data_IF_496208804212
#
_entry.id   IF_496208804212
#
_cell.length_a   1.000
_cell.length_b   1.000
_cell.length_c   1.000
_cell.angle_alpha   90.00
_cell.angle_beta   90.00
_cell.angle_gamma   90.00
#
_symmetry.space_group_name_H-M   'P 1'
#
loop_
_entity.id
_entity.type
_entity.pdbx_description
1 polymer ?
#
# COMPACT_ATOMS: atom_id res chain seq x y z
N UNK A 1 4.54 68.10 60.78
CA UNK A 1 4.91 69.09 59.25
C UNK A 1 4.01 68.51 58.27
N UNK A 2 3.71 69.59 57.89
CA UNK A 2 3.30 70.86 57.11
C UNK A 2 2.88 70.19 55.54
N UNK A 3 1.91 70.65 54.61
CA UNK A 3 0.87 71.37 54.80
C UNK A 3 0.43 71.50 53.22
N UNK A 4 -1.10 71.32 53.82
CA UNK A 4 -2.15 71.56 52.26
C UNK A 4 -1.60 73.03 51.42
N UNK A 5 -2.18 73.24 50.38
CA UNK A 5 -3.77 73.17 49.52
C UNK A 5 -3.71 73.39 48.52
N UNK A 6 -4.84 73.42 47.87
CA UNK A 6 -5.29 73.11 46.10
C UNK A 6 -5.70 74.37 45.33
N UNK A 7 -6.40 74.91 44.87
CA UNK A 7 -7.62 73.73 43.58
C UNK A 7 -7.42 74.28 42.33
N UNK A 8 -8.25 74.09 41.39
CA UNK A 8 -9.34 73.86 40.37
C UNK A 8 -9.34 75.59 39.89
N UNK A 9 -9.68 75.77 38.74
CA UNK A 9 -10.99 75.22 37.74
C UNK A 9 -10.99 75.61 36.16
N UNK A 10 -12.25 75.26 35.48
CA UNK A 10 -12.35 76.01 34.41
C UNK A 10 -11.77 75.31 32.85
N UNK A 11 -12.52 74.42 31.66
CA UNK A 11 -13.82 74.95 31.19
C UNK A 11 -13.28 74.26 29.78
N UNK A 12 -14.91 73.47 29.38
CA UNK A 12 -15.83 74.06 28.62
C UNK A 12 -14.88 74.00 27.22
N UNK A 13 -15.29 72.93 26.07
CA UNK A 13 -15.73 73.16 24.73
C UNK A 13 -14.85 73.38 23.12
N UNK A 14 -14.94 72.23 22.18
CA UNK A 14 -15.20 72.86 20.73
C UNK A 14 -15.13 71.82 20.02
N UNK A 15 -15.77 71.24 19.64
CA UNK A 15 -15.78 70.22 17.84
C UNK A 15 -15.72 71.52 16.72
N UNK A 16 -15.26 71.05 15.50
CA UNK A 16 -15.55 70.78 14.50
C UNK A 16 -14.70 70.24 13.45
N UNK A 17 -15.16 69.29 13.03
CA UNK A 17 -14.86 68.88 11.28
C UNK A 17 -13.69 68.88 10.68
N UNK A 18 -12.97 68.19 10.05
CA UNK A 18 -12.49 67.74 8.45
C UNK A 18 -11.99 66.82 7.80
N UNK A 19 -12.34 66.51 6.63
CA UNK A 19 -11.95 65.15 5.69
C UNK A 19 -11.10 64.32 6.20
N UNK A 20 -11.40 62.86 5.98
CA UNK A 20 -10.35 62.22 5.23
C UNK A 20 -11.28 60.49 4.82
N UNK A 21 -12.23 60.55 4.01
CA UNK A 21 -12.58 59.83 2.94
C UNK A 21 -11.02 58.85 2.57
N UNK A 22 -10.45 57.91 2.74
CA UNK A 22 -10.28 57.12 1.94
C UNK A 22 -10.05 55.62 2.16
N UNK A 23 -10.64 54.46 1.40
CA UNK A 23 -10.28 52.99 1.29
C UNK A 23 -10.26 52.49 2.66
N UNK A 24 -11.59 52.03 3.30
CA UNK A 24 -11.37 50.08 3.76
C UNK A 24 -11.53 49.28 2.70
N UNK A 25 -10.20 48.39 2.15
CA UNK A 25 -9.98 47.24 1.50
C UNK A 25 -11.78 46.94 2.13
N UNK A 26 -12.35 46.43 1.35
CA UNK A 26 -13.59 45.73 1.07
C UNK A 26 -12.99 43.99 0.83
N UNK A 27 -12.48 43.77 1.95
CA UNK A 27 -12.54 42.34 2.03
C UNK A 27 -13.83 41.64 2.27
N UNK A 28 -14.66 41.05 1.24
CA UNK A 28 -15.71 40.43 0.82
C UNK A 28 -14.58 39.03 0.70
N UNK A 29 -14.63 38.38 1.80
CA UNK A 29 -13.83 36.89 1.65
C UNK A 29 -14.88 36.12 0.88
N UNK A 30 -15.04 36.02 -0.06
CA UNK A 30 -15.61 35.36 -1.32
C UNK A 30 -15.56 33.86 -0.64
N UNK A 31 -16.40 33.59 -0.71
CA UNK A 31 -16.70 31.73 -0.33
C UNK A 31 -15.55 30.73 -1.33
N UNK A 32 -14.40 30.20 -0.85
CA UNK A 32 -13.93 29.51 -1.63
C UNK A 32 -14.87 28.89 -2.71
N UNK A 33 -14.36 29.00 -3.84
CA UNK A 33 -14.79 28.36 -5.01
C UNK A 33 -15.14 26.71 -4.60
N UNK A 34 -15.90 25.70 -5.59
CA UNK A 34 -15.72 24.56 -5.53
C UNK A 34 -14.53 23.70 -5.51
N UNK A 35 -13.83 24.44 -6.91
CA UNK A 35 -12.27 24.29 -7.61
C UNK A 35 -11.22 24.27 -6.91
N UNK A 36 -11.69 25.87 -5.78
CA UNK A 36 -10.50 26.11 -4.85
C UNK A 36 -10.32 25.17 -3.56
N UNK A 37 -11.56 24.34 -2.92
CA UNK A 37 -12.12 23.82 -2.07
C UNK A 37 -11.43 22.26 -2.63
N UNK A 38 -11.15 21.68 -3.48
CA UNK A 38 -10.94 20.48 -4.44
C UNK A 38 -9.27 20.63 -4.25
N UNK A 39 -8.64 21.99 -4.69
CA UNK A 39 -7.21 22.15 -5.03
C UNK A 39 -7.02 22.35 -3.17
N UNK A 40 -7.28 22.80 -2.37
CA UNK A 40 -6.90 22.58 -1.10
C UNK A 40 -6.88 20.86 -0.20
N UNK A 41 -7.59 20.72 -0.72
CA UNK A 41 -7.89 19.05 -0.09
C UNK A 41 -6.65 18.24 -0.94
N UNK A 42 -6.96 18.19 -2.07
CA UNK A 42 -5.99 17.50 -2.94
C UNK A 42 -4.78 17.53 -2.41
N UNK A 43 -3.77 18.83 -2.14
CA UNK A 43 -2.67 19.40 -1.56
C UNK A 43 -2.52 18.93 -0.20
N UNK A 44 -3.79 18.69 0.48
CA UNK A 44 -3.22 18.29 2.37
C UNK A 44 -3.43 16.81 2.17
N UNK A 45 -3.83 16.03 1.08
CA UNK A 45 -3.69 14.34 0.65
C UNK A 45 -2.05 14.37 0.25
N UNK A 46 -1.91 15.22 -0.48
CA UNK A 46 -0.58 14.71 -1.05
C UNK A 46 0.22 14.83 0.10
N UNK A 47 0.38 16.00 0.86
CA UNK A 47 1.29 16.23 2.07
C UNK A 47 1.37 15.10 3.12
N UNK A 48 0.06 15.04 2.87
CA UNK A 48 -0.26 13.92 4.39
C UNK A 48 0.14 12.26 3.55
N UNK A 49 0.33 11.53 2.15
CA UNK A 49 0.62 11.02 1.64
C UNK A 49 2.02 10.74 1.70
N UNK A 50 3.17 11.96 1.43
CA UNK A 50 4.54 12.10 1.48
C UNK A 50 4.91 11.50 2.99
N UNK A 51 4.47 12.88 3.97
CA UNK A 51 4.71 12.63 5.06
C UNK A 51 4.59 10.73 5.53
N UNK A 52 3.66 10.43 5.19
CA UNK A 52 3.71 8.60 5.61
C UNK A 52 4.40 8.08 4.46
N UNK A 53 5.18 8.19 3.28
CA UNK A 53 5.72 7.72 2.61
C UNK A 53 7.63 7.87 3.39
N UNK A 54 7.49 8.97 4.15
CA UNK A 54 8.84 9.32 4.45
C UNK A 54 8.76 8.74 5.76
N UNK A 55 7.59 8.15 6.63
CA UNK A 55 7.54 7.72 7.77
C UNK A 55 8.19 6.10 7.41
N UNK A 56 7.03 5.49 6.45
CA UNK A 56 7.83 3.87 5.97
C UNK A 56 9.43 3.86 5.74
N UNK A 57 10.22 5.07 5.18
CA UNK A 57 11.30 5.00 4.18
C UNK A 57 12.29 4.83 5.30
N UNK A 58 12.03 5.60 6.46
CA UNK A 58 12.80 5.85 7.72
C UNK A 58 13.47 4.61 8.94
N UNK A 59 12.09 3.75 8.75
CA UNK A 59 12.12 2.86 9.06
C UNK A 59 12.15 1.09 9.09
N UNK A 60 12.83 0.77 8.05
CA UNK A 60 12.70 -0.62 7.19
C UNK A 60 13.91 -1.55 8.03
N UNK A 61 15.14 -0.58 8.57
CA UNK A 61 16.17 -1.36 9.36
C UNK A 61 15.71 -2.28 10.98
N UNK A 62 14.79 -1.06 11.39
CA UNK A 62 13.87 -1.82 12.80
C UNK A 62 13.07 -2.89 12.59
N UNK A 63 11.84 -2.56 11.68
CA UNK A 63 10.99 -3.72 11.18
C UNK A 63 11.92 -5.02 10.82
N UNK A 64 12.82 -4.90 10.09
CA UNK A 64 13.99 -6.12 9.82
C UNK A 64 14.82 -6.56 10.87
N UNK A 65 14.87 -6.11 11.87
CA UNK A 65 15.48 -6.50 13.22
C UNK A 65 14.95 -7.00 13.95
N UNK A 66 13.84 -6.28 14.02
CA UNK A 66 12.47 -6.81 14.61
C UNK A 66 12.26 -8.45 14.33
N UNK A 67 12.09 -8.22 12.83
CA UNK A 67 11.57 -9.70 12.73
C UNK A 67 12.54 -10.73 12.72
N UNK A 68 13.76 -10.47 12.52
CA UNK A 68 15.02 -11.42 12.93
C UNK A 68 15.46 -12.11 13.87
N UNK A 69 15.10 -10.57 15.11
CA UNK A 69 15.21 -10.91 16.85
C UNK A 69 13.96 -11.68 17.20
N UNK A 70 13.40 -11.35 16.99
CA UNK A 70 11.83 -11.95 17.83
C UNK A 70 10.75 -12.70 17.15
N UNK A 71 10.76 -12.64 15.91
CA UNK A 71 9.85 -13.29 14.53
C UNK A 71 10.06 -14.69 14.38
N UNK A 72 11.12 -14.41 13.99
CA UNK A 72 12.06 -15.92 13.18
C UNK A 72 12.15 -16.39 14.04
N UNK A 73 13.21 -16.70 15.96
CA UNK A 73 12.26 -17.06 16.73
C UNK A 73 11.50 -17.60 17.16
N UNK A 74 10.24 -16.50 17.29
CA UNK A 74 9.10 -17.69 17.65
C UNK A 74 8.57 -18.53 16.47
N UNK A 75 9.08 -18.14 15.22
CA UNK A 75 8.29 -18.94 14.02
C UNK A 75 9.00 -20.75 14.31
N UNK A 76 10.23 -20.18 14.89
CA UNK A 76 11.17 -21.61 15.32
C UNK A 76 10.56 -22.43 16.37
N UNK A 77 10.65 -21.89 17.28
CA UNK A 77 9.79 -22.28 18.49
C UNK A 77 8.31 -22.66 18.31
N UNK A 78 7.57 -22.35 17.80
CA UNK A 78 6.40 -23.25 17.29
C UNK A 78 6.37 -24.14 16.41
N UNK A 79 7.57 -23.96 15.45
CA UNK A 79 7.39 -25.78 14.60
C UNK A 79 8.59 -26.50 15.86
N UNK A 80 9.46 -26.32 16.12
CA UNK A 80 10.19 -26.73 17.57
C UNK A 80 8.88 -28.17 18.06
N UNK A 81 8.07 -27.15 18.61
CA UNK A 81 6.87 -27.76 19.38
C UNK A 81 6.22 -28.49 18.48
N UNK A 82 5.83 -28.29 16.98
CA UNK A 82 4.82 -28.98 16.60
C UNK A 82 5.30 -30.27 15.81
N UNK A 83 6.86 -29.99 16.15
CA UNK A 83 7.60 -31.03 15.64
C UNK A 83 7.77 -32.65 16.66
N UNK A 84 7.93 -31.61 17.95
CA UNK A 84 8.34 -32.40 18.77
C UNK A 84 6.76 -33.47 20.02
N UNK A 85 5.37 -32.40 19.30
CA UNK A 85 3.85 -33.12 19.66
C UNK A 85 3.73 -34.41 18.37
N UNK A 86 4.27 -33.85 16.84
CA UNK A 86 4.03 -35.13 15.90
C UNK A 86 4.98 -36.47 16.10
N UNK A 87 5.81 -36.27 16.82
CA UNK A 87 7.22 -37.26 17.14
C UNK A 87 6.24 -38.16 18.22
N UNK A 88 6.00 -37.58 19.42
CA UNK A 88 5.48 -37.53 20.55
C UNK A 88 4.11 -38.53 20.06
N UNK A 89 3.08 -38.03 19.53
CA UNK A 89 1.87 -38.59 18.59
C UNK A 89 2.66 -40.06 17.83
N UNK A 90 3.31 -39.43 17.11
CA UNK A 90 3.34 -40.81 16.44
C UNK A 90 4.30 -42.61 17.24
N UNK A 91 4.73 -41.92 18.06
CA UNK A 91 5.69 -43.04 18.99
C UNK A 91 4.30 -43.80 20.45
N UNK A 92 3.37 -42.67 20.30
CA UNK A 92 2.06 -42.96 21.18
C UNK A 92 1.20 -43.77 20.26
N UNK A 93 1.10 -43.87 19.16
CA UNK A 93 0.08 -44.69 18.33
C UNK A 93 1.06 -45.66 17.28
N UNK A 94 2.34 -46.10 17.05
CA UNK A 94 2.89 -47.17 17.00
C UNK A 94 3.25 -47.81 18.32
N UNK A 95 3.40 -47.59 19.62
CA UNK A 95 4.42 -48.35 20.81
C UNK A 95 3.38 -47.51 22.24
N UNK A 96 2.01 -47.83 22.45
CA UNK A 96 1.08 -47.18 23.02
C UNK A 96 1.49 -47.10 24.85
N UNK A 97 1.77 -46.22 25.47
CA UNK A 97 2.08 -46.55 27.40
C UNK A 97 1.18 -47.25 27.79
N UNK A 98 1.88 -47.72 28.60
CA UNK A 98 1.14 -48.79 29.80
C UNK A 98 -0.05 -48.14 30.45
N UNK A 99 -0.74 -48.65 30.46
CA UNK A 99 -2.01 -48.58 31.11
C UNK A 99 -3.33 -47.19 30.19
N UNK A 100 -2.73 -47.38 29.22
CA UNK A 100 -3.12 -46.35 27.60
C UNK A 100 -4.06 -47.69 26.86
N UNK A 101 -5.66 -47.95 26.76
CA UNK A 101 -6.53 -48.79 26.08
C UNK A 101 -6.18 -47.85 24.80
N UNK A 102 -5.51 -48.00 23.67
CA UNK A 102 -5.55 -47.32 22.51
C UNK A 102 -7.02 -47.75 21.54
N UNK A 103 -8.17 -47.88 21.61
CA UNK A 103 -9.15 -47.59 20.86
C UNK A 103 -9.17 -47.38 19.40
N UNK A 104 -9.71 -47.67 18.61
CA UNK A 104 -10.10 -47.35 17.18
C UNK A 104 -10.30 -45.89 17.43
N UNK A 105 -11.28 -45.48 17.74
CA UNK A 105 -12.13 -44.06 17.93
C UNK A 105 -10.60 -43.03 18.37
N UNK A 106 -9.67 -43.63 19.20
CA UNK A 106 -8.34 -43.13 19.81
C UNK A 106 -7.36 -42.91 19.13
N UNK A 107 -7.20 -43.79 18.32
CA UNK A 107 -6.24 -44.11 16.85
C UNK A 107 -6.74 -42.95 16.24
N UNK A 108 -8.12 -43.31 15.64
CA UNK A 108 -8.19 -42.42 14.65
C UNK A 108 -8.03 -41.14 14.84
N UNK A 109 -8.47 -40.55 15.64
CA UNK A 109 -8.38 -39.12 16.55
C UNK A 109 -7.34 -38.21 16.53
N UNK A 110 -6.43 -39.02 17.34
CA UNK A 110 -5.12 -38.38 16.97
C UNK A 110 -4.32 -38.95 15.65
N UNK A 111 -4.34 -39.96 14.98
CA UNK A 111 -4.14 -39.83 13.38
C UNK A 111 -4.33 -38.50 12.66
N UNK A 112 -6.02 -38.28 13.07
CA UNK A 112 -6.34 -37.25 12.44
C UNK A 112 -5.30 -35.60 13.04
N UNK A 113 -5.13 -35.92 14.40
CA UNK A 113 -4.39 -34.06 14.63
C UNK A 113 -3.13 -34.70 14.17
N UNK A 114 -2.52 -35.51 14.10
CA UNK A 114 -1.19 -35.83 13.67
C UNK A 114 -0.96 -35.39 12.10
N UNK A 115 -2.34 -35.89 10.98
CA UNK A 115 -1.73 -35.40 10.20
C UNK A 115 -2.07 -33.82 9.68
N UNK A 116 -3.47 -33.33 10.85
CA UNK A 116 -3.49 -32.16 10.42
C UNK A 116 -2.23 -31.24 11.18
N UNK A 117 -1.50 -31.67 12.23
CA UNK A 117 0.00 -30.73 12.56
C UNK A 117 0.90 -30.64 11.02
N UNK A 118 1.20 -32.12 10.90
CA UNK A 118 2.14 -32.45 9.66
C UNK A 118 1.60 -31.37 8.24
N UNK A 119 0.55 -31.20 8.10
CA UNK A 119 0.54 -30.33 7.27
C UNK A 119 0.05 -28.98 7.58
N UNK A 120 0.34 -28.55 8.46
CA UNK A 120 0.47 -27.23 8.63
C UNK A 120 2.09 -26.99 8.87
N UNK A 121 2.56 -27.92 8.95
CA UNK A 121 4.41 -27.46 8.83
C UNK A 121 5.02 -27.83 7.36
N UNK A 122 4.43 -28.71 6.85
CA UNK A 122 5.22 -29.09 6.14
C UNK A 122 5.11 -28.12 4.39
N UNK A 123 4.29 -26.62 4.34
CA UNK A 123 4.91 -26.00 3.64
C UNK A 123 6.21 -24.79 3.90
N UNK A 124 6.79 -25.50 5.02
CA UNK A 124 8.05 -24.11 5.33
C UNK A 124 9.31 -25.44 6.20
N UNK A 125 9.10 -26.67 6.22
CA UNK A 125 10.21 -27.68 6.26
C UNK A 125 9.87 -29.07 5.66
N UNK A 126 9.78 -29.34 4.79
CA UNK A 126 9.95 -30.71 4.18
C UNK A 126 10.89 -31.82 4.61
N UNK A 127 10.92 -32.21 5.82
CA UNK A 127 11.76 -33.41 6.55
C UNK A 127 11.44 -34.81 6.25
N UNK A 128 12.67 -35.45 5.90
CA UNK A 128 12.40 -37.07 5.32
C UNK A 128 12.07 -37.66 6.67
N UNK A 129 11.62 -37.23 7.64
CA UNK A 129 11.11 -37.77 8.77
C UNK A 129 9.39 -37.91 9.18
N UNK A 130 9.40 -36.48 9.19
CA UNK A 130 7.79 -36.01 8.87
C UNK A 130 7.05 -36.92 7.49
N UNK A 131 7.88 -36.50 6.65
CA UNK A 131 7.44 -37.51 5.19
C UNK A 131 7.16 -38.82 5.92
N UNK A 132 7.96 -39.85 6.16
CA UNK A 132 8.06 -41.14 6.51
C UNK A 132 6.85 -41.05 7.75
N UNK A 133 6.94 -40.10 8.39
CA UNK A 133 5.58 -40.39 9.77
C UNK A 133 4.39 -39.93 8.79
N UNK A 134 4.19 -39.25 8.16
CA UNK A 134 3.11 -38.85 7.51
C UNK A 134 2.50 -40.16 6.45
N UNK A 135 3.32 -40.71 5.70
CA UNK A 135 2.95 -41.72 4.59
C UNK A 135 2.79 -42.80 5.50
N UNK A 136 3.10 -42.98 6.42
CA UNK A 136 2.78 -44.03 7.89
C UNK A 136 1.32 -43.97 8.07
N UNK A 137 0.52 -42.75 8.02
CA UNK A 137 -0.84 -42.77 8.67
C UNK A 137 -1.83 -42.20 7.41
N UNK A 138 -0.98 -41.53 6.35
CA UNK A 138 -1.97 -40.99 5.48
C UNK A 138 -2.15 -42.24 4.38
N UNK A 139 -3.56 -42.18 3.43
CA UNK A 139 -3.54 -43.43 2.50
C UNK A 139 -3.00 -42.82 1.34
N UNK A 140 -2.62 -41.98 1.33
CA UNK A 140 -1.90 -40.93 0.31
C UNK A 140 -0.81 -40.58 0.51
N UNK A 141 0.44 -40.88 -0.33
CA UNK A 141 1.83 -40.70 0.56
C UNK A 141 1.83 -39.16 -0.07
N UNK A 142 2.74 -38.33 0.19
CA UNK A 142 3.15 -37.37 0.84
C UNK A 142 3.66 -36.76 -0.60
N UNK A 143 4.41 -37.16 -1.18
CA UNK A 143 5.11 -36.85 -2.59
C UNK A 143 3.85 -36.83 -3.86
N UNK A 144 2.68 -37.86 -3.54
CA UNK A 144 1.61 -37.48 -4.66
C UNK A 144 1.07 -36.61 -4.53
N UNK A 145 0.76 -36.17 -2.66
CA UNK A 145 0.11 -34.74 -2.46
C UNK A 145 0.89 -33.41 -3.24
N UNK A 146 2.01 -33.03 -3.00
CA UNK A 146 2.56 -32.64 -3.31
C UNK A 146 2.95 -32.64 -4.87
N UNK A 147 2.78 -33.67 -6.00
CA UNK A 147 3.02 -33.93 -7.21
C UNK A 147 1.74 -32.87 -7.78
N UNK A 148 0.23 -33.16 -7.24
CA UNK A 148 -0.99 -33.11 -7.30
C UNK A 148 -0.55 -31.24 -7.23
N UNK A 149 -0.51 -30.28 -6.36
CA UNK A 149 -0.32 -29.27 -5.96
C UNK A 149 0.79 -28.91 -7.27
N UNK A 150 1.63 -28.98 -7.10
CA UNK A 150 2.30 -28.88 -8.19
C UNK A 150 1.63 -28.48 -9.60
N UNK A 151 0.93 -29.36 -9.62
CA UNK A 151 0.53 -29.78 -11.18
C UNK A 151 -0.83 -28.36 -11.35
N UNK A 152 -1.64 -28.41 -10.36
CA UNK A 152 -2.33 -27.81 -10.18
C UNK A 152 -1.79 -26.24 -9.90
N UNK A 153 -0.94 -25.44 -9.49
CA UNK A 153 -0.81 -24.48 -9.68
C UNK A 153 -0.01 -24.09 -10.67
N UNK A 154 0.54 -25.26 -11.38
CA UNK A 154 1.20 -24.88 -12.61
C UNK A 154 -0.20 -24.46 -13.93
N UNK A 155 -1.21 -24.97 -13.54
CA UNK A 155 -2.35 -25.42 -14.68
C UNK A 155 -2.62 -23.93 -14.43
N UNK A 156 -3.34 -23.65 -13.04
CA UNK A 156 -3.53 -21.84 -12.78
C UNK A 156 -2.97 -20.83 -13.67
N UNK A 157 -1.56 -20.94 -13.46
CA UNK A 157 -0.70 -19.92 -13.82
C UNK A 157 -0.90 -20.05 -15.78
N UNK A 158 -1.11 -21.29 -16.11
CA UNK A 158 -1.18 -21.45 -17.67
C UNK A 158 -2.30 -20.36 -17.68
N UNK A 159 -3.76 -20.78 -17.31
CA UNK A 159 -4.93 -19.81 -17.48
C UNK A 159 -4.93 -18.59 -17.02
N UNK A 160 -3.82 -18.07 -16.46
CA UNK A 160 -3.98 -16.48 -16.04
C UNK A 160 -2.72 -15.95 -17.28
N UNK A 161 -2.18 -16.64 -17.79
CA UNK A 161 -1.28 -16.48 -19.23
C UNK A 161 -2.29 -16.44 -20.30
N UNK A 162 -3.04 -17.10 -20.26
CA UNK A 162 -3.60 -17.49 -21.79
C UNK A 162 -4.76 -16.64 -21.64
N UNK A 163 -5.52 -15.89 -20.14
CA UNK A 163 -6.40 -14.96 -20.10
C UNK A 163 -6.00 -13.74 -20.29
N UNK A 164 -4.69 -13.29 -20.04
CA UNK A 164 -4.23 -12.10 -19.86
C UNK A 164 -3.06 -12.03 -21.58
N UNK A 165 -2.72 -12.57 -21.83
CA UNK A 165 -1.74 -12.78 -22.93
C UNK A 165 -2.30 -13.38 -24.31
N UNK A 166 -3.50 -14.07 -23.76
CA UNK A 166 -3.53 -14.98 -25.43
C UNK A 166 -3.29 -16.76 -24.77
N UNK A 167 -4.22 -17.35 -25.89
CA UNK A 167 -2.93 -18.94 -25.79
C UNK A 167 -2.41 -18.73 -25.93
N UNK A 168 -2.01 -20.10 -25.81
CA UNK A 168 -0.14 -20.61 -25.78
C UNK A 168 0.58 -19.72 -25.33
N UNK A 169 1.11 -18.24 -24.75
CA UNK A 169 1.87 -17.77 -24.17
C UNK A 169 2.76 -18.30 -23.45
N UNK A 170 1.97 -19.86 -22.58
CA UNK A 170 3.26 -20.38 -21.48
C UNK A 170 2.21 -21.80 -21.50
N UNK A 171 3.28 -22.95 -22.06
CA UNK A 171 3.15 -24.56 -21.65
C UNK A 171 3.56 -25.01 -20.64
N UNK A 172 3.36 -26.38 -20.44
CA UNK A 172 4.51 -26.85 -19.45
C UNK A 172 5.17 -27.98 -20.35
N UNK A 173 6.42 -27.93 -20.22
CA UNK A 173 7.53 -28.93 -21.10
C UNK A 173 6.74 -30.02 -20.64
N UNK A 174 7.25 -31.22 -21.39
CA UNK A 174 7.58 -32.70 -20.65
C UNK A 174 8.56 -32.62 -20.09
N UNK A 175 8.73 -33.38 -18.45
CA UNK A 175 9.73 -33.54 -17.68
C UNK A 175 10.10 -32.61 -17.22
N UNK A 176 9.40 -31.29 -17.01
CA UNK A 176 9.94 -29.68 -16.33
C UNK A 176 9.31 -29.92 -15.02
N UNK A 177 10.65 -29.69 -14.56
CA UNK A 177 10.55 -29.50 -12.80
C UNK A 177 9.66 -28.16 -12.52
N UNK A 178 8.88 -28.35 -11.15
CA UNK A 178 8.11 -27.01 -10.69
C UNK A 178 8.98 -25.87 -11.11
N UNK A 179 10.12 -25.81 -10.03
CA UNK A 179 11.02 -24.95 -9.77
C UNK A 179 11.45 -24.17 -11.57
N UNK A 180 11.61 -24.89 -12.34
CA UNK A 180 12.03 -24.75 -13.77
C UNK A 180 11.21 -23.66 -14.41
N UNK A 181 9.55 -24.48 -14.34
CA UNK A 181 8.63 -24.10 -15.12
C UNK A 181 8.19 -22.39 -14.43
N UNK A 182 8.20 -22.65 -13.16
CA UNK A 182 7.85 -21.09 -12.29
C UNK A 182 9.07 -20.22 -12.58
N UNK A 183 10.47 -20.66 -12.91
CA UNK A 183 11.66 -19.49 -13.39
C UNK A 183 11.01 -19.00 -14.72
N UNK A 184 10.53 -19.90 -15.73
CA UNK A 184 10.24 -19.78 -16.95
C UNK A 184 8.99 -19.12 -17.15
N UNK A 185 7.58 -19.57 -16.16
CA UNK A 185 6.60 -18.39 -16.00
C UNK A 185 7.06 -17.01 -15.74
N UNK A 186 7.90 -16.75 -14.57
CA UNK A 186 8.52 -15.47 -13.92
C UNK A 186 8.74 -14.42 -15.17
N UNK A 187 9.84 -15.37 -15.81
CA UNK A 187 11.07 -14.67 -16.82
C UNK A 187 9.62 -13.90 -17.89
N UNK A 188 8.77 -15.10 -18.72
CA UNK A 188 7.73 -14.81 -19.71
C UNK A 188 6.79 -13.24 -19.30
N UNK A 189 6.34 -13.55 -18.02
CA UNK A 189 5.88 -12.32 -17.29
C UNK A 189 6.51 -11.08 -17.76
N UNK A 190 7.79 -10.77 -17.49
CA UNK A 190 8.55 -9.81 -17.33
C UNK A 190 8.73 -9.19 -19.09
N UNK A 191 9.08 -10.46 -19.81
CA UNK A 191 9.34 -10.05 -21.16
C UNK A 191 7.79 -9.52 -21.80
N UNK A 192 6.57 -9.93 -21.35
CA UNK A 192 5.14 -9.80 -21.73
C UNK A 192 5.01 -8.37 -21.55
N UNK A 193 5.10 -8.34 -20.15
CA UNK A 193 5.10 -6.75 -19.58
C UNK A 193 6.07 -5.67 -20.52
N UNK A 194 7.43 -5.82 -20.66
CA UNK A 194 8.27 -4.98 -21.34
C UNK A 194 7.58 -5.10 -22.77
N UNK A 195 7.69 -6.19 -23.45
CA UNK A 195 6.73 -5.72 -24.64
C UNK A 195 5.21 -4.99 -24.49
N UNK A 196 4.42 -5.40 -23.64
CA UNK A 196 3.45 -4.72 -23.20
C UNK A 196 3.59 -2.86 -23.86
N UNK A 197 4.59 -2.50 -22.95
CA UNK A 197 4.99 -1.01 -22.34
C UNK A 197 5.80 -0.40 -23.73
N UNK A 198 6.62 -1.33 -24.73
CA UNK A 198 7.09 -1.11 -25.67
C UNK A 198 5.83 -0.56 -26.82
N UNK A 199 5.05 -1.28 -27.01
CA UNK A 199 3.79 -1.52 -27.72
C UNK A 199 3.38 0.09 -27.56
N UNK A 200 3.03 0.69 -25.63
CA UNK A 200 2.49 1.29 -25.59
C UNK A 200 3.24 2.92 -25.94
N UNK A 201 4.60 2.85 -26.24
CA UNK A 201 5.55 3.78 -26.06
C UNK A 201 5.75 4.37 -27.80
N UNK A 202 5.50 2.98 -28.70
CA UNK A 202 5.52 3.18 -29.96
C UNK A 202 3.94 3.81 -30.37
N UNK A 203 3.16 2.86 -29.30
CA UNK A 203 1.52 4.10 -29.97
C UNK A 203 1.76 5.64 -29.68
N UNK A 204 2.23 5.80 -28.34
CA UNK A 204 2.44 7.32 -28.33
C UNK A 204 3.18 7.83 -28.94
N UNK A 205 4.25 7.63 -29.49
CA UNK A 205 5.44 8.01 -30.26
C UNK A 205 4.54 8.02 -31.54
N UNK A 206 4.14 7.23 -32.58
CA UNK A 206 2.89 7.34 -33.41
C UNK A 206 1.69 8.22 -33.18
N UNK A 207 1.14 8.18 -32.27
CA UNK A 207 0.22 9.32 -31.67
C UNK A 207 0.53 10.62 -32.02
N UNK A 208 2.20 10.92 -31.25
CA UNK A 208 2.70 12.49 -31.70
C UNK A 208 3.44 12.50 -33.01
N UNK A 209 3.97 11.99 -33.83
CA UNK A 209 4.10 12.02 -35.02
C UNK A 209 2.80 12.48 -36.06
N UNK A 210 2.29 11.54 -35.94
CA UNK A 210 0.74 12.06 -36.79
C UNK A 210 0.29 13.32 -35.88
N UNK A 211 0.29 13.62 -34.86
CA UNK A 211 0.33 14.93 -34.40
C UNK A 211 1.06 16.34 -34.88
N UNK A 212 2.04 15.96 -35.05
CA UNK A 212 2.98 16.93 -35.45
C UNK A 212 2.48 16.47 -36.96
N UNK A 213 3.19 16.17 -38.14
CA UNK A 213 2.72 15.66 -38.95
C UNK A 213 1.08 16.57 -40.09
N UNK A 214 0.21 16.42 -38.82
CA UNK A 214 -1.11 17.65 -39.00
C UNK A 214 -1.07 18.48 -38.93
N UNK A 215 -0.06 18.82 -37.80
CA UNK A 215 0.53 20.67 -37.65
C UNK A 215 0.66 21.38 -38.56
N UNK A 216 1.62 20.09 -38.72
CA UNK A 216 2.45 20.52 -40.41
C UNK A 216 2.21 21.12 -41.56
N UNK A 217 1.26 20.31 -41.69
CA UNK A 217 -0.17 20.01 -42.85
C UNK A 217 -1.12 21.63 -42.55
N UNK A 218 -1.54 21.99 -41.44
CA UNK A 218 -2.09 22.69 -40.87
C UNK A 218 -1.33 24.06 -41.29
N UNK A 219 -0.26 24.32 -40.89
CA UNK A 219 0.58 25.33 -40.72
C UNK A 219 1.29 25.63 -41.97
N UNK A 220 1.50 24.74 -43.42
CA UNK A 220 1.76 25.23 -44.83
C UNK A 220 0.49 25.88 -45.64
N UNK A 221 -0.97 25.44 -44.94
CA UNK A 221 -1.92 25.92 -45.86
C UNK A 221 -2.55 26.76 -45.38
N UNK A 222 -2.09 28.00 -44.48
CA UNK A 222 -2.90 29.12 -43.88
C UNK A 222 -1.52 30.02 -43.43
N UNK A 223 -1.97 31.39 -44.24
CA UNK A 223 -1.59 32.54 -43.74
C UNK A 223 -2.45 33.54 -43.45
N UNK A 224 -2.79 34.58 -42.71
CA UNK A 224 -3.82 34.73 -41.51
C UNK A 224 -4.64 34.90 -41.31
N UNK A 225 -5.85 34.88 -40.38
CA UNK A 225 -6.84 35.15 -40.02
C UNK A 225 -7.56 34.06 -38.59
N UNK A 226 -7.33 35.14 -37.39
CA UNK A 226 -8.01 35.28 -36.71
C UNK A 226 -8.84 34.21 -35.92
N UNK A 227 -8.87 33.61 -34.46
CA UNK A 227 -9.42 33.54 -33.55
C UNK A 227 -10.37 31.79 -33.17
N UNK A 228 -9.46 31.19 -32.34
CA UNK A 228 -10.48 30.73 -30.84
C UNK A 228 -11.28 29.13 -30.80
N UNK A 229 -10.45 28.45 -29.77
CA UNK A 229 -11.58 27.57 -29.26
C UNK A 229 -11.14 25.71 -29.28
N UNK A 230 -10.55 25.55 -28.58
CA UNK A 230 -10.38 24.51 -27.34
C UNK A 230 -10.81 22.92 -27.82
N UNK A 231 -10.30 21.77 -27.59
CA UNK A 231 -9.35 21.41 -26.69
C UNK A 231 -9.10 19.67 -26.40
N UNK A 232 -7.39 19.36 -26.65
CA UNK A 232 -7.41 17.91 -26.76
C UNK A 232 -6.47 17.96 -25.58
N UNK A 233 -6.89 16.83 -24.67
CA UNK A 233 -6.13 16.88 -23.46
C UNK A 233 -4.52 15.78 -24.11
N UNK A 234 -3.53 16.03 -23.83
CA UNK A 234 -2.16 15.69 -23.96
C UNK A 234 -1.47 14.93 -22.68
N UNK A 235 -0.72 14.06 -22.30
CA UNK A 235 -0.19 14.00 -21.01
C UNK A 235 1.08 15.03 -20.95
N UNK A 236 0.96 15.02 -19.20
CA UNK A 236 1.93 16.06 -18.88
C UNK A 236 3.44 15.04 -18.25
N UNK A 237 4.84 15.47 -18.70
CA UNK A 237 5.50 16.05 -17.74
C UNK A 237 6.58 16.47 -18.32
N UNK A 238 7.54 17.18 -19.26
CA UNK A 238 8.65 17.85 -18.62
C UNK A 238 8.41 19.44 -18.41
N UNK A 239 7.53 20.19 -19.82
CA UNK A 239 7.20 21.12 -20.34
C UNK A 239 6.42 22.00 -18.77
N UNK A 240 5.34 21.16 -18.23
CA UNK A 240 4.68 22.00 -16.72
C UNK A 240 5.37 22.72 -15.83
N UNK A 241 6.81 21.85 -15.58
CA UNK A 241 7.34 22.31 -14.75
C UNK A 241 8.03 23.63 -14.77
N UNK A 242 9.12 23.35 -15.98
CA UNK A 242 9.26 24.82 -17.17
C UNK A 242 8.50 25.56 -17.41
N UNK A 243 6.98 25.28 -17.59
CA UNK A 243 6.36 26.39 -17.94
C UNK A 243 5.38 27.15 -16.69
N UNK A 244 5.19 26.39 -15.93
CA UNK A 244 4.82 27.23 -14.53
C UNK A 244 6.06 27.80 -13.77
N UNK A 245 7.37 27.91 -13.97
CA UNK A 245 8.68 28.19 -13.63
C UNK A 245 8.41 29.72 -13.99
N UNK A 246 8.52 29.74 -15.48
CA UNK A 246 8.55 30.55 -16.71
C UNK A 246 6.93 31.53 -16.18
N UNK A 247 5.55 31.10 -15.90
CA UNK A 247 5.07 32.01 -15.75
C UNK A 247 4.67 32.77 -13.72
N UNK A 248 5.59 32.03 -13.46
CA UNK A 248 5.82 32.54 -12.36
C UNK A 248 7.13 33.86 -11.92
N UNK A 249 8.04 33.28 -13.05
CA UNK A 249 9.00 34.22 -13.32
C UNK A 249 8.92 35.53 -14.12
N UNK A 250 8.06 35.18 -15.14
CA UNK A 250 7.38 36.96 -15.74
C UNK A 250 6.60 37.31 -14.60
N UNK A 251 5.32 36.71 -13.69
CA UNK A 251 4.22 37.61 -13.61
C UNK A 251 5.07 38.30 -12.06
N UNK A 252 5.83 37.74 -11.65
CA UNK A 252 6.61 38.06 -10.26
C UNK A 252 8.33 39.01 -10.13
N UNK A 253 8.97 38.90 -11.67
CA UNK A 253 9.94 39.47 -12.07
C UNK A 253 10.28 40.98 -11.47
N UNK A 254 11.23 41.16 -10.24
CA UNK A 254 11.71 42.31 -9.43
C UNK A 254 11.94 43.81 -10.26
N UNK A 255 12.58 43.29 -11.41
CA UNK A 255 13.06 44.43 -12.32
C UNK A 255 11.37 45.34 -13.11
N UNK A 256 10.47 44.88 -12.74
CA UNK A 256 9.21 45.34 -13.60
C UNK A 256 8.66 46.40 -12.31
N UNK A 257 9.23 46.02 -11.05
CA UNK A 257 8.34 47.56 -10.04
C UNK A 257 9.33 48.15 -9.85
N UNK A 258 8.03 49.39 -9.50
CA UNK A 258 8.66 50.77 -9.53
C UNK A 258 8.31 51.18 -7.66
N UNK A 259 7.77 50.07 -7.25
CA UNK A 259 7.90 50.45 -5.65
C UNK A 259 9.16 49.78 -4.72
N UNK A 260 9.51 50.00 -4.00
CA UNK A 260 10.36 49.44 -3.05
C UNK A 260 10.10 48.52 -1.55
N UNK A 261 8.54 48.21 -1.14
CA UNK A 261 8.08 47.64 -0.67
C UNK A 261 7.76 46.35 -1.55
N UNK A 262 7.14 46.64 -2.19
CA UNK A 262 6.54 45.54 -3.58
C UNK A 262 7.77 44.59 -4.10
N UNK A 263 9.00 45.14 -4.30
CA UNK A 263 10.67 44.99 -4.85
C UNK A 263 11.11 44.01 -3.42
N UNK A 264 11.06 44.11 -2.35
CA UNK A 264 11.43 43.06 -1.58
C UNK A 264 10.50 41.68 -1.37
N UNK A 265 9.07 41.58 -1.63
CA UNK A 265 7.89 40.69 -1.68
C UNK A 265 8.13 40.07 -2.54
N UNK A 266 8.35 40.58 -4.01
CA UNK A 266 8.76 39.65 -4.92
C UNK A 266 10.34 39.32 -4.90
N UNK A 267 10.63 39.54 -4.51
CA UNK A 267 12.35 39.05 -4.08
C UNK A 267 11.90 37.65 -3.63
N UNK A 268 11.44 37.96 -2.35
CA UNK A 268 11.52 36.46 -1.59
C UNK A 268 10.76 35.93 -1.68
N UNK A 269 9.81 36.14 -2.75
CA UNK A 269 8.86 35.34 -3.51
C UNK A 269 9.36 34.57 -4.61
N UNK A 270 10.33 35.28 -5.78
CA UNK A 270 11.30 34.60 -6.39
C UNK A 270 11.99 33.80 -5.98
N UNK A 271 13.35 34.04 -5.06
CA UNK A 271 13.41 32.96 -3.92
C UNK A 271 13.08 31.77 -3.53
N UNK A 272 11.74 31.57 -3.64
CA UNK A 272 11.07 30.84 -3.22
C UNK A 272 10.95 29.32 -4.40
N UNK A 273 10.25 30.56 -5.56
CA UNK A 273 10.22 29.92 -7.13
C UNK A 273 11.34 28.86 -6.90
N UNK A 274 12.61 29.48 -6.98
CA UNK A 274 14.12 29.00 -7.54
C UNK A 274 14.02 27.95 -6.92
N UNK A 275 13.98 27.72 -5.22
CA UNK A 275 14.38 27.02 -4.40
C UNK A 275 13.23 25.66 -4.62
N UNK A 276 11.89 25.89 -4.88
CA UNK A 276 11.08 24.57 -5.62
C UNK A 276 11.34 24.20 -6.96
N UNK A 277 11.74 24.93 -7.82
CA UNK A 277 12.32 24.39 -9.13
C UNK A 277 13.66 23.54 -9.08
N UNK A 278 14.87 23.95 -8.04
CA UNK A 278 15.76 22.97 -7.86
C UNK A 278 15.65 21.80 -7.73
N UNK A 279 14.50 21.66 -6.46
CA UNK A 279 14.25 20.81 -5.61
C UNK A 279 13.30 19.74 -6.65
N UNK A 280 12.58 20.22 -7.76
CA UNK A 280 11.79 19.89 -8.50
C UNK A 280 10.49 19.57 -7.91
N UNK A 281 9.97 20.61 -7.20
CA UNK A 281 8.70 20.31 -6.13
C UNK A 281 7.74 21.07 -7.11
N UNK A 282 7.27 20.58 -7.40
CA UNK A 282 6.24 21.05 -8.74
C UNK A 282 4.95 21.21 -7.22
N UNK A 283 4.65 21.03 -6.51
CA UNK A 283 3.10 20.89 -5.30
C UNK A 283 3.53 22.57 -4.74
N UNK A 284 4.70 22.19 -4.60
CA UNK A 284 5.40 24.31 -3.97
C UNK A 284 5.49 25.10 -5.24
N UNK A 285 5.47 24.56 -6.27
CA UNK A 285 5.46 26.00 -7.61
C UNK A 285 4.21 25.84 -7.78
N UNK A 286 2.99 24.97 -7.89
CA UNK A 286 1.78 25.09 -7.71
C UNK A 286 1.00 26.07 -6.63
N UNK A 287 1.28 25.57 -5.71
CA UNK A 287 1.04 26.70 -4.70
C UNK A 287 1.49 28.05 -4.71
N UNK A 288 2.79 27.99 -5.10
CA UNK A 288 3.09 29.80 -4.93
C UNK A 288 2.46 30.45 -6.51
N UNK A 289 1.64 29.65 -7.73
CA UNK A 289 1.28 30.15 -8.62
C UNK A 289 -0.18 30.48 -8.33
N UNK A 290 -1.11 29.48 -7.15
CA UNK A 290 -2.50 29.97 -7.09
C UNK A 290 -2.42 31.29 -6.26
N UNK A 291 -1.58 31.30 -5.07
CA UNK A 291 -1.31 31.91 -4.47
C UNK A 291 -1.58 33.83 -5.14
N UNK A 292 -0.18 33.53 -6.42
CA UNK A 292 -0.40 34.47 -7.34
C UNK A 292 -1.26 35.24 -7.93
N UNK A 293 -2.14 34.06 -8.68
CA UNK A 293 -3.94 33.93 -9.06
C UNK A 293 -4.75 34.88 -8.40
N UNK A 294 -4.47 34.63 -6.83
CA UNK A 294 -5.38 35.38 -5.93
C UNK A 294 -5.18 36.66 -5.72
N UNK A 295 -3.76 37.01 -5.79
CA UNK A 295 -3.49 38.49 -4.76
C UNK A 295 -3.81 39.21 -6.77
N UNK A 296 -3.85 38.86 -7.73
CA UNK A 296 -3.81 39.23 -8.87
C UNK A 296 -5.67 39.90 -9.09
N UNK A 297 -6.38 41.32 -8.62
CA UNK A 297 -7.35 41.45 -8.80
C UNK A 297 -8.05 41.70 -10.16
N UNK A 298 -7.04 41.21 -11.60
CA UNK A 298 -7.36 41.21 -13.09
C UNK A 298 -7.74 40.11 -13.83
N UNK A 299 -7.69 38.62 -13.06
CA UNK A 299 -7.32 37.83 -13.44
C UNK A 299 -9.44 37.46 -13.37
N UNK A 300 -9.00 36.94 -15.17
CA UNK A 300 -10.69 36.49 -15.33
C UNK A 300 -11.03 35.43 -14.48
N UNK A 301 -12.04 35.89 -13.73
CA UNK A 301 -12.71 34.16 -12.89
C UNK A 301 -12.45 32.87 -13.61
N UNK A 302 -13.13 33.20 -15.01
CA UNK A 302 -13.10 31.69 -15.90
C UNK A 302 -11.86 31.27 -16.71
N UNK A 303 -10.43 32.37 -16.54
CA UNK A 303 -9.13 32.06 -16.50
C UNK A 303 -8.27 31.09 -15.22
N UNK A 304 -8.75 31.59 -14.13
CA UNK A 304 -8.76 31.13 -12.71
C UNK A 304 -9.23 29.84 -12.44
N UNK A 305 -10.45 29.79 -13.09
CA UNK A 305 -11.10 27.87 -13.24
C UNK A 305 -10.77 27.43 -13.88
N UNK A 306 -10.36 27.84 -15.23
CA UNK A 306 -9.76 26.48 -16.19
C UNK A 306 -8.18 26.32 -14.99
N UNK A 307 -7.16 27.09 -14.98
CA UNK A 307 -5.97 26.89 -14.56
C UNK A 307 -6.11 26.00 -13.38
N UNK A 308 -7.10 25.90 -12.48
CA UNK A 308 -7.60 25.29 -11.12
C UNK A 308 -8.06 24.05 -11.69
N UNK A 309 -8.81 23.65 -12.91
CA UNK A 309 -9.21 22.32 -13.20
C UNK A 309 -7.90 21.43 -13.72
N UNK A 310 -7.20 22.14 -14.29
CA UNK A 310 -5.49 21.87 -14.75
C UNK A 310 -4.92 21.00 -13.86
N UNK A 311 -4.92 22.12 -12.67
CA UNK A 311 -4.17 21.61 -11.37
C UNK A 311 -4.77 20.76 -10.51
N UNK A 312 -6.35 20.37 -10.30
CA UNK A 312 -6.90 19.57 -9.41
C UNK A 312 -6.11 17.83 -10.35
N UNK A 313 -7.06 18.04 -11.82
CA UNK A 313 -6.26 16.79 -12.35
C UNK A 313 -5.06 16.44 -12.38
N UNK A 314 -4.01 17.33 -12.55
CA UNK A 314 -2.94 17.19 -11.93
C UNK A 314 -2.20 16.58 -10.54
N UNK A 315 -3.20 17.01 -9.55
CA UNK A 315 -2.76 16.65 -8.00
C UNK A 315 -3.89 15.23 -7.70
N UNK A 316 -4.44 15.13 -8.51
CA UNK A 316 -4.92 13.68 -8.92
C UNK A 316 -3.82 12.40 -9.80
N UNK A 317 -3.20 12.88 -10.48
CA UNK A 317 -2.20 11.89 -10.94
C UNK A 317 -1.16 11.67 -9.85
N UNK A 318 -0.59 13.29 -9.35
CA UNK A 318 0.22 13.19 -8.18
C UNK A 318 0.42 12.25 -7.30
N UNK A 319 -1.13 12.67 -6.59
CA UNK A 319 -1.71 11.60 -5.33
C UNK A 319 -1.72 10.23 -5.58
N UNK A 320 -2.57 9.30 -6.88
CA UNK A 320 -2.45 8.03 -7.26
C UNK A 320 -0.41 7.78 -6.96
N UNK A 321 0.44 8.30 -8.34
CA UNK A 321 1.74 7.68 -7.98
C UNK A 321 2.50 7.69 -6.62
N UNK A 322 2.13 8.76 -6.21
CA UNK A 322 2.72 8.32 -4.34
C UNK A 322 1.89 7.56 -3.81
N UNK A 323 0.54 7.43 -3.86
CA UNK A 323 -0.63 6.18 -3.27
C UNK A 323 0.26 4.19 -3.50
N UNK A 324 0.53 4.67 -4.95
CA UNK A 324 1.01 3.75 -5.37
C UNK A 324 2.52 3.41 -5.17
N UNK A 325 3.42 4.12 -4.64
CA UNK A 325 4.56 4.27 -4.58
C UNK A 325 4.70 3.90 -2.93
N UNK A 326 3.43 4.18 -1.90
CA UNK A 326 3.30 3.80 -0.63
C UNK A 326 3.39 2.46 -0.61
N UNK A 327 2.22 2.05 -1.57
CA UNK A 327 1.83 0.43 -1.44
C UNK A 327 3.30 -0.53 -1.58
N UNK A 328 3.70 0.20 -2.69
CA UNK A 328 5.25 -1.04 -3.29
C UNK A 328 6.39 -0.46 -1.91
N UNK A 329 6.37 0.58 -1.48
CA UNK A 329 7.09 0.70 -0.26
C UNK A 329 6.68 -0.53 0.86
N UNK A 330 5.69 -0.70 1.25
CA UNK A 330 4.86 -1.27 2.36
C UNK A 330 5.18 -2.92 1.96
N UNK A 331 4.95 -3.02 0.86
CA UNK A 331 5.48 -4.17 0.10
C UNK A 331 6.97 -4.80 0.44
N UNK A 332 7.51 -3.74 -0.27
CA UNK A 332 8.85 -4.05 0.18
C UNK A 332 9.94 -4.17 1.56
N UNK A 333 9.26 -3.40 2.29
CA UNK A 333 9.61 -3.58 3.88
C UNK A 333 8.64 -4.32 4.49
N UNK A 334 7.89 -4.89 4.44
CA UNK A 334 7.24 -6.30 4.99
C UNK A 334 7.77 -7.64 4.84
N UNK A 335 7.90 -8.19 5.82
CA UNK A 335 8.78 -9.08 5.37
C UNK A 335 7.80 -10.63 4.75
N UNK A 336 8.05 -11.52 4.16
CA UNK A 336 7.46 -12.43 3.97
C UNK A 336 7.02 -13.15 5.13
N UNK A 337 5.73 -14.04 5.03
CA UNK A 337 4.81 -14.76 6.36
C UNK A 337 3.77 -13.28 6.70
N UNK A 338 4.51 -12.25 7.06
CA UNK A 338 3.88 -11.03 7.46
C UNK A 338 2.78 -10.06 6.24
N UNK A 339 3.10 -10.32 4.67
CA UNK A 339 2.76 -9.57 3.33
C UNK A 339 1.54 -10.21 3.66
N UNK A 340 1.06 -11.44 3.71
CA UNK A 340 -0.63 -12.30 3.59
C UNK A 340 -1.64 -11.72 4.47
N UNK A 341 -0.95 -10.84 5.71
CA UNK A 341 -2.21 -10.66 6.57
C UNK A 341 -1.68 -8.94 6.61
N UNK A 342 -1.07 -8.21 5.69
CA UNK A 342 -0.85 -7.14 6.04
C UNK A 342 -1.61 -5.94 5.07
N UNK A 343 -2.72 -6.62 4.42
CA UNK A 343 -3.65 -6.19 3.44
C UNK A 343 -4.47 -4.60 3.91
N UNK A 344 -4.27 -4.39 5.02
CA UNK A 344 -4.83 -3.33 5.89
C UNK A 344 -3.69 -2.58 6.86
N UNK A 345 -2.77 -2.65 6.58
CA UNK A 345 -1.58 -1.67 7.11
C UNK A 345 -1.34 -0.90 6.63
N UNK A 346 -1.46 0.71 7.23
CA UNK A 346 -1.50 1.57 6.37
C UNK A 346 -0.42 2.60 7.08
N UNK A 347 0.08 2.40 8.14
CA UNK A 347 1.39 2.50 8.74
C UNK A 347 2.44 2.16 9.53
N UNK A 348 3.32 2.24 9.56
CA UNK A 348 4.49 1.46 10.25
C UNK A 348 4.08 0.98 11.30
N UNK A 349 3.20 1.82 12.77
CA UNK A 349 3.29 1.49 14.02
C UNK A 349 1.93 0.14 14.51
N UNK A 350 1.25 0.28 13.00
CA UNK A 350 0.20 -1.03 12.61
C UNK A 350 1.07 -2.43 12.80
N UNK A 351 1.69 -1.89 11.58
CA UNK A 351 2.78 -2.97 11.25
C UNK A 351 3.44 -3.29 12.67
N UNK A 352 3.94 -2.90 13.13
CA UNK A 352 4.64 -3.29 14.32
C UNK A 352 4.44 -3.93 15.66
N UNK A 353 2.88 -3.65 15.81
CA UNK A 353 1.67 -4.02 16.75
C UNK A 353 1.41 -5.18 16.07
N UNK A 354 0.62 -5.92 14.95
CA UNK A 354 0.76 -6.56 14.03
C UNK A 354 1.73 -7.81 14.07
N UNK A 355 3.28 -7.56 14.18
CA UNK A 355 4.23 -8.28 14.38
C UNK A 355 4.24 -8.91 15.97
N UNK A 356 3.66 -7.84 16.90
CA UNK A 356 3.47 -8.14 18.30
C UNK A 356 2.92 -8.89 18.71
N UNK A 357 1.65 -8.79 17.94
CA UNK A 357 0.40 -9.59 18.35
C UNK A 357 0.68 -11.36 17.49
N UNK A 358 1.35 -11.28 16.75
CA UNK A 358 1.87 -12.29 16.22
C UNK A 358 3.23 -13.31 16.62
N UNK A 359 3.54 -12.40 17.12
CA UNK A 359 4.78 -12.74 17.91
C UNK A 359 4.09 -13.71 19.21
N UNK A 360 3.36 -12.76 20.05
CA UNK A 360 3.07 -13.52 21.55
C UNK A 360 1.92 -14.95 21.01
N UNK A 361 0.81 -14.38 19.90
CA UNK A 361 0.35 -15.68 19.21
C UNK A 361 0.62 -16.82 19.14
N UNK A 362 1.89 -16.72 18.15
CA UNK A 362 2.75 -18.40 18.16
C UNK A 362 3.61 -18.21 19.31
N UNK A 363 3.98 -17.58 20.32
CA UNK A 363 5.12 -18.28 21.84
C UNK A 363 3.45 -18.84 22.31
N UNK A 364 2.53 -18.19 22.27
CA UNK A 364 1.58 -18.85 23.39
C UNK A 364 0.90 -20.31 22.53
N UNK A 365 1.03 -20.82 21.16
CA UNK A 365 1.12 -21.80 20.73
C UNK A 365 1.71 -22.64 20.87
N UNK A 366 2.86 -22.58 20.47
CA UNK A 366 4.09 -22.83 20.66
C UNK A 366 4.37 -23.65 22.46
N UNK A 367 3.67 -23.04 23.07
CA UNK A 367 3.64 -22.91 25.36
C UNK A 367 2.49 -23.84 24.97
N UNK A 368 1.38 -23.72 24.67
CA UNK A 368 0.68 -24.71 24.57
C UNK A 368 0.69 -26.08 24.23
N UNK A 369 1.52 -26.45 22.87
CA UNK A 369 1.75 -27.31 22.33
C UNK A 369 3.07 -28.27 23.07
N UNK A 370 3.50 -27.62 23.91
CA UNK A 370 4.59 -27.89 24.82
C UNK A 370 3.96 -28.58 26.03
N UNK A 371 3.18 -27.99 26.59
CA UNK A 371 1.91 -28.50 27.77
C UNK A 371 1.30 -29.32 26.98
N UNK A 372 0.94 -29.67 26.09
CA UNK A 372 0.12 -30.89 25.18
C UNK A 372 1.14 -32.00 25.54
N UNK A 373 2.57 -32.06 25.05
CA UNK A 373 3.43 -33.02 25.39
C UNK A 373 3.56 -33.48 26.56
N UNK A 374 3.57 -32.53 27.36
CA UNK A 374 3.93 -32.60 28.99
C UNK A 374 2.67 -33.25 29.77
N UNK A 375 1.53 -33.13 29.07
CA UNK A 375 0.20 -34.15 29.94
C UNK A 375 0.36 -34.93 29.32
N UNK A 376 0.24 -35.12 28.07
CA UNK A 376 0.69 -36.57 27.16
C UNK A 376 1.29 -37.47 27.61
N UNK A 377 2.95 -36.72 27.91
CA UNK A 377 3.96 -37.63 29.37
C UNK A 377 2.93 -38.04 30.42
N UNK A 378 2.47 -37.35 30.88
CA UNK A 378 1.89 -37.58 32.54
C UNK A 378 0.64 -38.63 32.51
N UNK A 379 0.56 -39.78 33.30
CA UNK A 379 -0.18 -40.89 33.04
C UNK A 379 -1.73 -39.99 33.43
N UNK A 380 -1.41 -39.23 34.43
CA UNK A 380 -2.54 -38.84 35.04
C UNK A 380 -3.68 -37.70 34.21
N UNK A 381 -3.22 -37.17 33.29
CA UNK A 381 -3.55 -36.10 32.56
C UNK A 381 -3.64 -36.83 31.03
N UNK A 382 -2.92 -37.73 30.62
CA UNK A 382 -2.76 -38.50 29.35
C UNK A 382 -4.34 -38.37 28.62
N UNK A 383 -4.97 -39.53 29.60
CA UNK A 383 -6.32 -39.89 29.01
C UNK A 383 -7.12 -38.60 28.70
N UNK A 384 -7.44 -37.95 29.59
CA UNK A 384 -8.16 -36.76 29.34
C UNK A 384 -7.58 -35.92 28.30
N UNK A 385 -6.03 -35.31 27.94
CA UNK A 385 -6.08 -34.82 26.90
C UNK A 385 -6.25 -35.55 25.41
N UNK A 386 -6.44 -37.28 25.57
CA UNK A 386 -6.59 -37.83 24.47
C UNK A 386 -7.95 -37.85 24.26
N UNK A 387 -9.16 -37.44 25.31
CA UNK A 387 -10.36 -38.04 24.94
C UNK A 387 -10.63 -36.18 24.26
N UNK A 388 -9.86 -34.99 25.11
CA UNK A 388 -10.11 -33.74 24.56
C UNK A 388 -10.33 -34.01 22.88
N UNK A 389 -9.34 -34.68 22.30
CA UNK A 389 -8.93 -34.37 20.54
C UNK A 389 -9.42 -35.67 20.26
N UNK A 390 -10.41 -36.48 20.97
CA UNK A 390 -11.39 -37.03 20.02
C UNK A 390 -12.67 -36.64 20.19
N UNK A 391 -13.14 -36.08 21.48
CA UNK A 391 -13.85 -34.53 21.19
C UNK A 391 -14.00 -33.45 19.96
N UNK A 392 -12.79 -32.83 19.66
CA UNK A 392 -12.61 -32.01 18.61
C UNK A 392 -12.55 -32.92 17.19
N UNK A 393 -11.77 -33.94 17.18
CA UNK A 393 -11.95 -34.44 15.42
C UNK A 393 -13.24 -34.63 15.63
N UNK A 394 -14.46 -35.23 16.59
CA UNK A 394 -15.65 -35.70 16.40
C UNK A 394 -16.76 -34.23 15.57
N UNK A 395 -16.20 -33.27 16.71
CA UNK A 395 -16.87 -31.68 16.28
C UNK A 395 -17.01 -31.83 15.43
N UNK A 396 -15.24 -31.88 13.80
CA UNK A 396 -14.77 -31.36 13.17
C UNK A 396 -15.34 -32.27 12.22
N UNK A 397 -15.27 -33.49 12.16
CA UNK A 397 -16.36 -34.46 11.09
C UNK A 397 -18.00 -33.71 11.06
N UNK A 398 -18.06 -34.03 12.04
CA UNK A 398 -19.79 -32.92 12.03
C UNK A 398 -20.15 -32.28 11.48
N UNK A 399 -18.96 -31.01 11.22
CA UNK A 399 -18.97 -29.69 10.42
C UNK A 399 -18.89 -30.16 9.85
N UNK A 400 -17.81 -31.25 8.84
CA UNK A 400 -17.27 -31.54 7.84
C UNK A 400 -18.32 -32.08 6.67
N UNK A 401 -19.40 -33.19 7.32
CA UNK A 401 -20.46 -33.68 6.93
C UNK A 401 -21.59 -32.92 6.81
N UNK A 402 -22.08 -31.90 7.88
CA UNK A 402 -22.67 -30.35 7.17
C UNK A 402 -22.77 -30.06 5.94
N UNK A 403 -21.09 -29.44 5.80
CA UNK A 403 -20.53 -28.56 5.01
C UNK A 403 -20.78 -29.43 3.31
N UNK A 404 -20.48 -30.79 3.57
CA UNK A 404 -20.97 -31.67 2.15
C UNK A 404 -22.24 -31.99 1.65
N UNK A 405 -23.07 -31.72 2.84
CA UNK A 405 -24.60 -31.53 2.56
C UNK A 405 -25.09 -30.76 1.78
N UNK A 406 -24.47 -29.16 2.46
CA UNK A 406 -25.15 -28.12 2.10
C UNK A 406 -24.67 -28.05 0.12
N UNK A 407 -23.17 -28.06 0.29
CA UNK A 407 -22.77 -28.58 -1.16
C UNK A 407 -23.14 -29.30 -1.76
N UNK A 408 -23.88 -30.53 -1.13
CA UNK A 408 -24.52 -31.30 -2.23
C UNK A 408 -25.62 -30.87 -2.67
N UNK A 409 -26.53 -30.05 -1.72
CA UNK A 409 -27.56 -29.12 -2.11
C UNK A 409 -27.79 -28.07 -3.12
N UNK A 410 -26.71 -27.61 -3.29
CA UNK A 410 -26.25 -26.21 -4.07
C UNK A 410 -25.85 -27.16 -5.42
N UNK A 411 -25.04 -28.12 -5.17
CA UNK A 411 -25.05 -28.83 -7.02
C UNK A 411 -26.28 -29.71 -7.59
N UNK A 412 -27.73 -29.51 -6.82
CA UNK A 412 -28.59 -30.15 -8.32
C UNK A 412 -29.41 -29.08 -8.84
#
# INVERSE_FOLDING_TARGET
MHNDPPPDPFGATQTPAADAQSLKPTSIKAKASPLQREFDRLVGRIEACQALLTAWRQQPAAILEKYHAKMEPALRDLRDAQTTLIVQLDAMLTSPPKGLRMTARRRDALTDYLLDLIDSVMPHNADDTLIAIHDRYSDTPMQAILEGDEADEKAEIIAIFEQTFGKGTIQQAPDETHDAFMARARAQLFAELDAQERREDDARQRRAEKRAAKQDAKRRAKTPAVNATEPAAEPPKPDLLRTLYRKLASNLHPDRESDAAEKVRKTETMQGINTAYQNKDLLALLKLHNRTLQDDTIATDALAEDTLREYNALLKAQLATIESEIFRTIDEVTPPGVAMRSGRVKRPEQLERLMDNDIQHLRSTADSMLRTVRDLNDPKLRTHVINDLVEMSEERHEMDEFDGILSGFFDR
#
